data_IF_809181281737
#
_entry.id   IF_809181281737
#
_cell.length_a   1.000
_cell.length_b   1.000
_cell.length_c   1.000
_cell.angle_alpha   90.00
_cell.angle_beta   90.00
_cell.angle_gamma   90.00
#
_symmetry.space_group_name_H-M   'P 1'
#
loop_
_entity.id
_entity.type
_entity.pdbx_description
1 polymer ?
#
# COMPACT_ATOMS: atom_id res chain seq x y z
N UNK A 1 -23.72 18.60 11.59
CA UNK A 1 -24.39 17.59 11.61
C UNK A 1 -23.80 16.20 12.44
N UNK A 2 -24.83 16.05 13.80
CA UNK A 2 -23.69 15.33 15.03
C UNK A 2 -24.51 14.00 14.35
N UNK A 3 -23.61 12.53 14.48
CA UNK A 3 -23.89 11.56 14.28
C UNK A 3 -24.90 11.12 15.87
N UNK A 4 -26.37 10.49 15.25
CA UNK A 4 -27.05 9.90 15.67
C UNK A 4 -26.30 8.37 16.62
N UNK A 5 -26.59 8.84 17.79
CA UNK A 5 -25.92 7.73 19.08
C UNK A 5 -26.80 6.16 18.99
N UNK A 6 -27.96 6.07 18.41
CA UNK A 6 -28.46 5.38 17.29
C UNK A 6 -27.45 4.41 16.46
N UNK A 7 -26.89 4.66 15.40
CA UNK A 7 -25.70 4.80 14.61
C UNK A 7 -24.35 4.34 14.91
N UNK A 8 -24.13 4.69 16.00
CA UNK A 8 -22.57 4.25 16.90
C UNK A 8 -22.89 2.78 17.39
N UNK A 9 -24.27 2.72 18.08
CA UNK A 9 -24.68 1.29 18.76
C UNK A 9 -24.68 0.75 17.51
N UNK A 10 -24.93 0.90 16.30
CA UNK A 10 -25.03 -0.07 15.38
C UNK A 10 -24.11 -0.71 15.13
N UNK A 11 -22.64 0.08 14.78
CA UNK A 11 -21.42 -0.10 14.25
C UNK A 11 -21.02 -0.84 15.49
N UNK A 12 -21.03 -0.91 16.94
CA UNK A 12 -20.45 -1.70 17.59
C UNK A 12 -20.50 -3.23 17.69
N UNK A 13 -22.12 -2.94 17.10
CA UNK A 13 -22.78 -4.85 17.97
C UNK A 13 -22.77 -5.53 15.92
N UNK A 14 -22.28 -4.70 15.39
CA UNK A 14 -21.53 -5.71 13.40
C UNK A 14 -20.73 -6.75 14.14
N UNK A 15 -20.77 -8.59 13.70
CA UNK A 15 -20.18 -8.99 14.30
C UNK A 15 -19.44 -9.18 13.11
N UNK A 16 -18.02 -9.21 13.73
CA UNK A 16 -16.82 -9.21 12.37
C UNK A 16 -17.04 -9.91 11.80
N UNK A 17 -15.76 -9.98 10.36
CA UNK A 17 -16.77 -10.74 9.24
C UNK A 17 -15.97 -11.90 9.31
N UNK A 18 -16.11 -13.01 9.54
CA UNK A 18 -14.95 -14.12 9.51
C UNK A 18 -13.89 -14.33 8.63
N UNK A 19 -13.10 -14.63 9.12
CA UNK A 19 -11.54 -14.60 8.74
C UNK A 19 -11.48 -16.04 7.70
N UNK A 20 -10.90 -15.87 6.42
CA UNK A 20 -10.89 -16.71 5.82
C UNK A 20 -10.38 -18.59 6.23
N UNK A 21 -9.67 -17.96 7.47
CA UNK A 21 -9.46 -19.72 8.14
C UNK A 21 -10.29 -19.77 9.00
N UNK A 22 -11.49 -19.10 9.69
CA UNK A 22 -13.01 -19.33 10.36
C UNK A 22 -13.60 -19.96 9.37
N UNK A 23 -13.96 -19.32 7.75
CA UNK A 23 -15.05 -19.51 7.00
C UNK A 23 -14.13 -21.41 6.53
N UNK A 24 -12.57 -21.36 6.54
CA UNK A 24 -12.25 -22.59 6.46
C UNK A 24 -12.55 -23.99 7.50
N UNK A 25 -12.74 -23.73 8.55
CA UNK A 25 -12.84 -24.13 9.40
C UNK A 25 -14.52 -24.37 9.32
N UNK A 26 -15.41 -23.47 9.26
CA UNK A 26 -16.81 -23.96 9.40
C UNK A 26 -17.43 -24.43 8.29
N UNK A 27 -16.30 -25.29 6.94
CA UNK A 27 -17.14 -25.72 5.90
C UNK A 27 -16.80 -27.12 6.67
N UNK A 28 -18.34 -27.17 5.59
CA UNK A 28 -18.82 -28.69 6.06
C UNK A 28 -18.11 -30.04 5.15
N UNK A 29 -18.09 -29.33 3.61
CA UNK A 29 -17.76 -30.10 2.84
C UNK A 29 -16.28 -29.70 1.94
N UNK A 30 -15.82 -30.44 1.25
CA UNK A 30 -14.52 -29.98 0.53
C UNK A 30 -14.73 -29.26 -0.72
N UNK A 31 -16.08 -28.93 -1.53
CA UNK A 31 -16.92 -28.62 -2.29
C UNK A 31 -17.16 -26.80 -1.65
N UNK A 32 -17.44 -26.95 -0.50
CA UNK A 32 -17.18 -25.63 -0.14
C UNK A 32 -16.08 -24.78 0.36
N UNK A 33 -14.90 -25.40 0.87
CA UNK A 33 -13.82 -25.03 0.72
C UNK A 33 -13.22 -24.71 -0.50
N UNK A 34 -13.30 -25.40 -1.79
CA UNK A 34 -13.04 -24.51 -2.89
C UNK A 34 -13.56 -23.72 -3.14
N UNK A 35 -15.34 -22.97 -2.80
CA UNK A 35 -15.93 -21.93 -3.05
C UNK A 35 -15.39 -21.07 -2.60
N UNK A 36 -14.52 -20.94 -1.31
CA UNK A 36 -13.99 -19.79 -0.36
C UNK A 36 -12.36 -19.65 -1.12
N UNK A 37 -11.60 -20.40 -1.58
CA UNK A 37 -10.43 -20.58 -2.26
C UNK A 37 -10.82 -19.54 -3.69
N UNK A 38 -11.34 -20.20 -4.41
CA UNK A 38 -12.09 -19.05 -5.64
C UNK A 38 -12.49 -18.17 -5.68
N UNK A 39 -13.28 -18.17 -4.40
CA UNK A 39 -13.61 -16.27 -4.29
C UNK A 39 -12.67 -15.69 -3.80
N UNK A 40 -11.85 -15.92 -3.05
CA UNK A 40 -10.66 -14.62 -2.66
C UNK A 40 -9.36 -14.88 -3.81
N UNK A 41 -9.53 -15.87 -4.55
CA UNK A 41 -8.60 -16.12 -5.42
C UNK A 41 -8.98 -15.20 -6.67
N UNK A 42 -10.55 -15.08 -6.73
CA UNK A 42 -11.07 -14.10 -7.52
C UNK A 42 -10.98 -12.45 -7.21
N UNK A 43 -11.42 -12.44 -5.67
CA UNK A 43 -11.47 -11.14 -5.15
C UNK A 43 -9.67 -10.32 -5.25
N UNK A 44 -9.05 -11.11 -5.44
CA UNK A 44 -7.48 -11.09 -5.28
C UNK A 44 -6.88 -10.94 -6.85
N UNK A 45 -7.86 -11.37 -7.94
CA UNK A 45 -7.88 -11.35 -9.01
C UNK A 45 -8.69 -9.88 -9.61
N UNK A 46 -9.65 -9.65 -9.01
CA UNK A 46 -10.30 -8.32 -8.80
C UNK A 46 -9.78 -7.07 -8.34
N UNK A 47 -8.16 -7.36 -8.12
CA UNK A 47 -7.41 -5.89 -8.04
C UNK A 47 -6.98 -5.73 -9.59
N UNK A 48 -7.08 -5.03 -10.20
CA UNK A 48 -6.50 -4.71 -11.47
C UNK A 48 -5.23 -5.32 -11.98
N UNK A 49 -5.90 -6.63 -12.55
CA UNK A 49 -4.88 -7.03 -13.65
C UNK A 49 -4.68 -6.32 -14.67
N UNK A 50 -3.60 -5.72 -15.14
CA UNK A 50 -3.59 -5.64 -16.78
C UNK A 50 -5.09 -4.72 -17.07
N UNK A 51 -4.24 -3.52 -17.31
CA UNK A 51 -4.42 -2.70 -18.77
C UNK A 51 -3.19 -2.05 -18.99
N UNK A 52 -2.65 -2.04 -20.10
CA UNK A 52 -1.25 -1.73 -19.88
C UNK A 52 -1.05 -0.24 -20.40
N UNK A 53 -2.11 0.13 -20.29
CA UNK A 53 -2.51 1.64 -20.31
C UNK A 53 -4.09 2.08 -19.89
N UNK A 54 -4.22 1.68 -18.37
CA UNK A 54 -4.85 2.31 -18.24
C UNK A 54 -4.71 3.53 -16.68
N UNK A 55 -4.82 4.83 -16.65
CA UNK A 55 -4.56 5.36 -15.31
C UNK A 55 -5.21 4.27 -14.43
N UNK A 56 -4.05 4.42 -13.24
CA UNK A 56 -3.50 4.12 -11.69
C UNK A 56 -4.95 4.31 -11.26
N UNK A 57 -5.85 3.65 -10.09
CA UNK A 57 -7.14 3.95 -9.80
C UNK A 57 -6.80 5.31 -8.51
N UNK A 58 -8.02 5.85 -8.51
CA UNK A 58 -7.99 7.13 -8.33
C UNK A 58 -7.04 7.52 -6.82
N UNK A 59 -6.58 6.54 -5.96
CA UNK A 59 -5.82 6.39 -5.11
C UNK A 59 -5.16 5.50 -4.34
N UNK A 60 -4.01 5.11 -4.71
CA UNK A 60 -3.03 3.95 -4.00
C UNK A 60 -2.36 4.66 -2.91
N UNK A 61 -2.48 3.67 -2.18
CA UNK A 61 -1.71 4.00 -0.60
C UNK A 61 -0.84 3.42 -0.26
N UNK A 62 0.76 4.31 0.04
CA UNK A 62 1.93 4.17 0.29
C UNK A 62 2.53 3.84 1.54
N UNK A 63 2.33 3.11 2.00
CA UNK A 63 3.28 3.01 3.63
C UNK A 63 4.82 2.93 3.78
N UNK A 64 5.00 3.03 4.99
CA UNK A 64 6.33 3.25 5.41
C UNK A 64 7.30 1.59 4.99
N UNK A 65 6.93 0.67 5.02
CA UNK A 65 7.55 -0.60 4.34
C UNK A 65 7.75 -0.30 2.58
N UNK A 66 6.76 -0.16 2.19
CA UNK A 66 6.58 0.27 0.51
C UNK A 66 7.99 1.43 0.02
N UNK A 67 7.48 2.65 0.93
CA UNK A 67 8.72 3.60 0.61
C UNK A 67 10.20 2.55 0.46
N UNK A 68 10.44 2.33 2.16
CA UNK A 68 10.99 1.41 2.03
C UNK A 68 12.39 0.57 0.90
N UNK A 69 11.30 0.10 -0.30
CA UNK A 69 11.66 -0.49 -0.90
C UNK A 69 12.09 0.65 -2.13
N UNK A 70 12.03 1.76 -2.48
CA UNK A 70 11.86 2.67 -2.82
C UNK A 70 13.23 3.51 -2.58
N UNK A 71 14.03 3.11 -1.32
CA UNK A 71 15.14 3.71 -0.96
C UNK A 71 14.63 4.85 -0.43
N UNK A 72 13.39 4.94 0.28
CA UNK A 72 13.37 6.16 1.44
C UNK A 72 13.88 6.03 2.62
N UNK A 73 14.58 6.78 3.30
CA UNK A 73 14.38 6.30 4.71
C UNK A 73 13.72 7.29 5.65
N UNK A 74 13.59 7.46 6.88
CA UNK A 74 13.16 8.09 7.96
C UNK A 74 13.42 9.68 7.54
N UNK A 75 14.67 10.12 7.60
CA UNK A 75 15.03 11.00 7.30
C UNK A 75 14.91 12.02 5.90
N UNK A 76 14.82 10.61 5.07
CA UNK A 76 14.41 11.25 3.60
C UNK A 76 12.42 11.40 3.72
N UNK A 77 11.38 11.04 4.00
CA UNK A 77 10.11 11.24 4.73
C UNK A 77 10.63 12.19 5.23
N UNK A 78 10.69 12.44 5.81
CA UNK A 78 10.96 13.99 6.83
C UNK A 78 11.29 15.53 6.39
N UNK A 79 12.05 14.96 5.73
CA UNK A 79 12.55 16.26 4.02
C UNK A 79 11.91 16.49 3.09
N UNK A 80 11.02 15.22 2.67
CA UNK A 80 10.65 15.75 1.07
C UNK A 80 9.21 15.32 0.81
N UNK A 81 8.90 14.43 2.24
CA UNK A 81 7.28 14.16 2.13
C UNK A 81 6.60 15.12 3.09
N UNK A 82 5.71 15.69 2.67
CA UNK A 82 4.64 16.34 3.42
C UNK A 82 4.24 15.73 4.49
N UNK A 83 3.25 16.16 5.66
CA UNK A 83 2.76 15.14 6.34
C UNK A 83 1.48 14.32 6.06
N UNK A 84 1.92 13.00 6.79
CA UNK A 84 0.94 11.83 6.38
C UNK A 84 -0.57 12.43 5.50
N UNK A 85 -1.04 12.00 4.59
CA UNK A 85 -2.50 12.59 4.35
C UNK A 85 -3.43 11.51 5.30
N UNK A 86 -2.86 10.12 5.36
CA UNK A 86 -3.59 9.25 6.27
C UNK A 86 -2.86 8.80 7.37
N UNK A 87 -3.87 8.06 8.60
CA UNK A 87 -3.41 6.71 9.05
C UNK A 87 -4.06 5.49 8.92
N UNK A 88 -3.11 4.58 8.93
CA UNK A 88 -3.98 3.28 9.19
C UNK A 88 -3.90 2.58 10.34
N UNK A 89 -4.63 2.21 10.65
CA UNK A 89 -4.96 1.16 11.95
C UNK A 89 -4.68 0.29 11.67
N UNK A 90 -3.58 -0.38 12.58
CA UNK A 90 -2.27 -1.77 12.01
C UNK A 90 -3.34 -2.94 12.75
N UNK A 91 -4.23 -3.73 12.00
CA UNK A 91 -5.21 -4.69 12.74
C UNK A 91 -4.78 -5.50 13.33
N UNK A 92 -2.97 -6.00 13.14
CA UNK A 92 -2.09 -6.65 13.66
C UNK A 92 -1.63 -6.66 15.24
N UNK A 93 -1.96 -5.40 15.35
CA UNK A 93 -1.35 -4.53 16.73
C UNK A 93 -2.19 -4.01 17.22
N UNK A 94 -2.94 -4.46 18.66
CA UNK A 94 -4.05 -3.17 19.62
C UNK A 94 -3.00 -2.12 20.04
N UNK A 95 -3.28 -1.24 20.17
CA UNK A 95 -2.38 -0.07 20.72
C UNK A 95 -1.07 0.41 20.57
N UNK A 96 -0.60 0.26 19.17
CA UNK A 96 0.54 0.72 18.50
C UNK A 96 -0.06 2.12 18.21
N UNK A 97 0.40 3.32 17.69
CA UNK A 97 0.65 3.92 17.17
C UNK A 97 0.26 4.12 15.39
N UNK A 98 -0.91 4.61 15.20
CA UNK A 98 -1.17 4.34 13.42
C UNK A 98 -0.48 4.53 12.90
N UNK A 99 -0.27 3.52 11.37
CA UNK A 99 0.88 3.79 10.68
C UNK A 99 1.10 4.99 9.74
N UNK A 100 1.47 6.00 9.05
CA UNK A 100 1.67 7.28 8.31
C UNK A 100 1.37 6.67 6.97
N UNK A 101 0.79 6.97 6.14
CA UNK A 101 0.32 6.47 4.63
C UNK A 101 0.20 8.01 4.12
N UNK A 102 0.70 7.66 2.60
CA UNK A 102 0.63 9.07 2.14
C UNK A 102 0.22 8.34 0.03
N UNK A 103 -0.66 9.34 -0.61
CA UNK A 103 -0.44 8.76 -1.87
C UNK A 103 0.51 8.58 -2.79
N UNK A 104 0.07 7.88 -3.72
CA UNK A 104 1.06 7.57 -4.85
C UNK A 104 1.19 8.85 -5.33
N UNK A 105 0.38 9.77 -5.79
CA UNK A 105 0.56 11.04 -6.21
C UNK A 105 1.09 11.68 -5.53
N UNK A 106 1.66 11.67 -4.37
CA UNK A 106 2.42 12.74 -3.41
C UNK A 106 3.91 11.90 -3.64
N UNK A 107 3.81 10.82 -3.05
CA UNK A 107 5.45 10.24 -3.69
C UNK A 107 5.79 10.58 -4.83
N UNK A 108 5.02 10.24 -6.02
CA UNK A 108 5.47 10.31 -7.31
C UNK A 108 5.74 11.55 -7.68
N UNK A 109 5.26 12.52 -6.83
CA UNK A 109 5.96 14.20 -7.00
C UNK A 109 6.94 14.31 -6.56
N UNK A 110 7.16 13.94 -5.27
CA UNK A 110 8.34 14.36 -4.56
C UNK A 110 9.36 13.60 -5.90
N UNK A 111 9.04 12.48 -5.97
CA UNK A 111 10.68 11.23 -6.16
C UNK A 111 10.41 12.35 -7.96
N UNK A 112 9.51 12.51 -8.26
CA UNK A 112 10.13 13.79 -9.58
C UNK A 112 10.62 14.89 -9.67
N UNK A 113 11.18 15.23 -8.47
CA UNK A 113 11.98 16.60 -8.22
C UNK A 113 13.36 16.37 -8.43
N UNK A 114 13.97 16.88 -8.82
CA UNK A 114 15.86 17.06 -9.05
C UNK A 114 16.31 16.69 -7.74
N UNK A 115 16.30 17.46 -6.61
CA UNK A 115 16.50 17.36 -5.69
C UNK A 115 16.27 16.04 -4.74
N UNK A 116 15.41 15.42 -5.06
CA UNK A 116 15.53 13.83 -4.08
C UNK A 116 16.05 13.03 -5.13
N UNK A 117 16.02 13.19 -6.87
CA UNK A 117 16.92 12.38 -7.36
C UNK A 117 17.92 12.44 -6.92
N UNK A 118 18.81 13.67 -6.66
CA UNK A 118 20.52 13.93 -6.35
C UNK A 118 20.32 12.83 -5.19
N UNK A 119 19.24 13.50 -4.18
CA UNK A 119 19.37 12.88 -2.38
C UNK A 119 19.56 11.43 -2.76
N UNK A 120 18.96 10.78 -3.30
CA UNK A 120 18.73 9.26 -3.63
C UNK A 120 19.94 8.80 -4.05
N UNK A 121 20.53 9.08 -5.00
CA UNK A 121 21.71 8.54 -5.59
C UNK A 121 22.83 8.75 -4.60
N UNK A 122 23.18 9.49 -4.19
CA UNK A 122 24.17 9.63 -2.84
C UNK A 122 23.47 9.02 -1.55
N UNK A 123 22.51 8.76 -1.21
CA UNK A 123 22.07 8.07 0.40
C UNK A 123 22.33 6.14 -0.95
N UNK A 124 22.22 5.80 -1.98
CA UNK A 124 22.80 4.48 -2.15
C UNK A 124 23.76 4.06 -2.25
N UNK A 125 24.61 5.42 -2.43
CA UNK A 125 26.08 5.46 -3.43
C UNK A 125 26.60 5.26 -1.87
N UNK A 126 26.75 6.11 -0.58
CA UNK A 126 26.97 5.99 0.94
C UNK A 126 26.42 4.62 1.53
N UNK A 127 25.54 3.85 1.46
CA UNK A 127 24.83 2.95 1.95
C UNK A 127 25.60 1.72 1.02
N UNK A 128 26.50 1.76 0.04
CA UNK A 128 26.55 0.46 -0.88
C UNK A 128 25.84 -0.46 -1.44
N UNK A 129 24.52 -0.08 -1.66
CA UNK A 129 23.31 -0.79 -1.84
C UNK A 129 21.95 0.35 -3.18
N UNK A 130 21.48 -1.12 -3.64
CA UNK A 130 21.18 -0.50 -5.48
C UNK A 130 19.38 -0.73 -4.50
N UNK A 131 18.85 0.11 -5.91
CA UNK A 131 17.07 -0.14 -5.38
C UNK A 131 17.01 -1.52 -5.59
N UNK A 132 17.40 -2.34 -6.24
CA UNK A 132 16.81 -3.94 -6.75
C UNK A 132 17.09 -4.88 -5.17
N UNK A 133 18.64 -4.31 -4.50
CA UNK A 133 19.00 -4.77 -2.93
C UNK A 133 17.94 -4.68 -2.31
N UNK A 134 17.35 -3.50 -2.36
CA UNK A 134 15.86 -3.24 -1.57
C UNK A 134 14.89 -4.00 -2.10
N UNK A 135 14.44 -3.95 -3.39
CA UNK A 135 13.47 -4.82 -3.56
C UNK A 135 13.26 -5.78 -3.33
N UNK A 136 14.34 -6.83 -3.50
CA UNK A 136 14.68 -8.25 -3.06
C UNK A 136 14.94 -8.53 -2.10
N UNK A 137 14.75 -7.45 -0.78
CA UNK A 137 14.96 -7.84 0.44
C UNK A 137 13.30 -8.12 1.58
N UNK A 138 12.44 -7.67 0.46
CA UNK A 138 10.83 -8.10 0.81
C UNK A 138 10.50 -9.47 0.36
N UNK A 139 10.23 -10.12 1.79
CA UNK A 139 10.20 -11.63 1.79
C UNK A 139 8.43 -11.59 2.05
N UNK A 140 8.45 -12.52 0.82
CA UNK A 140 6.50 -12.68 0.51
C UNK A 140 5.87 -12.41 -0.37
N UNK A 141 4.71 -13.40 -1.17
CA UNK A 141 4.01 -12.92 -2.67
C UNK A 141 3.24 -11.86 -2.08
N UNK A 142 2.27 -11.78 -1.37
CA UNK A 142 1.42 -10.90 -1.06
C UNK A 142 1.54 -9.31 -0.69
N UNK A 143 2.87 -9.18 0.21
CA UNK A 143 3.48 -7.57 0.09
C UNK A 143 4.15 -7.17 -1.49
N UNK A 144 4.75 -8.31 -1.83
CA UNK A 144 5.35 -8.10 -3.84
C UNK A 144 4.42 -7.57 -3.91
N UNK A 145 2.79 -8.12 -4.28
CA UNK A 145 1.83 -7.33 -5.16
C UNK A 145 1.68 -5.85 -4.84
N UNK A 146 1.58 -5.67 -3.55
CA UNK A 146 1.37 -4.27 -2.93
C UNK A 146 2.30 -3.65 -3.53
N UNK A 147 3.55 -4.10 -3.38
CA UNK A 147 4.95 -2.83 -3.54
C UNK A 147 4.62 -2.82 -5.28
N UNK A 148 4.32 -3.58 -5.86
CA UNK A 148 4.33 -3.75 -7.53
C UNK A 148 3.39 -2.47 -7.71
N UNK A 149 1.99 -2.60 -7.42
CA UNK A 149 0.83 -2.01 -7.64
C UNK A 149 1.22 -0.60 -7.25
N UNK A 150 1.61 -0.08 -6.25
CA UNK A 150 2.55 1.01 -5.50
C UNK A 150 3.44 1.53 -6.51
N UNK A 151 4.18 0.95 -7.09
CA UNK A 151 5.62 1.49 -7.84
C UNK A 151 4.90 1.85 -9.28
N UNK A 152 4.10 0.90 -10.00
CA UNK A 152 3.29 1.41 -11.21
C UNK A 152 2.85 2.69 -10.97
N UNK A 153 2.12 3.01 -10.01
CA UNK A 153 1.18 3.97 -9.69
C UNK A 153 2.03 5.59 -9.55
N UNK A 154 3.23 5.07 -8.92
CA UNK A 154 4.25 6.34 -7.90
C UNK A 154 4.76 6.68 -9.48
N UNK A 155 5.39 5.65 -9.85
CA UNK A 155 6.35 5.91 -11.48
C UNK A 155 5.00 6.77 -12.56
N UNK A 156 4.30 6.27 -12.97
CA UNK A 156 3.00 6.88 -13.47
C UNK A 156 3.09 8.50 -13.08
N UNK A 157 2.35 8.81 -11.73
CA UNK A 157 2.47 10.36 -10.99
C UNK A 157 4.14 11.04 -11.13
N UNK A 158 5.18 10.31 -11.40
CA UNK A 158 6.41 10.91 -11.61
C UNK A 158 6.49 11.12 -12.80
N UNK A 159 6.47 10.32 -13.57
CA UNK A 159 6.44 10.82 -15.11
C UNK A 159 5.13 11.89 -15.81
N UNK A 160 4.04 12.08 -14.85
CA UNK A 160 2.95 12.69 -15.91
C UNK A 160 3.24 14.08 -15.17
N UNK A 161 4.42 14.39 -14.20
CA UNK A 161 4.63 15.75 -14.56
C UNK A 161 5.42 16.83 -15.34
N UNK A 162 6.39 15.62 -16.27
CA UNK A 162 7.25 16.09 -17.76
C UNK A 162 6.56 16.04 -18.76
N UNK A 163 5.26 15.83 -18.64
CA UNK A 163 4.21 16.18 -19.77
C UNK A 163 3.29 17.62 -19.88
N UNK A 164 3.74 18.16 -19.00
CA UNK A 164 2.84 19.57 -18.60
C UNK A 164 3.85 20.58 -19.03
N UNK A 165 4.76 20.46 -19.46
CA UNK A 165 6.02 21.15 -20.17
C UNK A 165 5.72 21.77 -21.64
#
# INVERSE_FOLDING_TARGET
MVLDESEIQRRMTRPNLPTLAERYAGATTPAERDRFYRNEAQRAETLPTRRAGGRPPSTVWVTKPILRTRGWTDAAIREFLPRPERHYSNPHVKGRSPMPIWSARTVGRAEATDEWQHWLAQSLARRGITLHDLAESIRGHAFRQRTLTAANAIDHYSRARFRSG
#
